data_IF_451876368800
#
_entry.id   IF_451876368800
#
_cell.length_a   1.000
_cell.length_b   1.000
_cell.length_c   1.000
_cell.angle_alpha   90.00
_cell.angle_beta   90.00
_cell.angle_gamma   90.00
#
_symmetry.space_group_name_H-M   'P 1'
#
loop_
_entity.id
_entity.type
_entity.pdbx_description
1 polymer ?
#
# COMPACT_ATOMS: atom_id res chain seq x y z
N UNK A 1 17.90 -22.00 -11.04
CA UNK A 1 18.17 -22.03 -9.48
C UNK A 1 17.28 -22.71 -8.92
N UNK A 2 17.30 -23.42 -8.30
CA UNK A 2 15.91 -23.89 -7.30
C UNK A 2 16.00 -22.73 -6.09
N UNK A 3 14.59 -22.56 -5.65
CA UNK A 3 14.53 -21.35 -4.41
C UNK A 3 14.51 -20.24 -5.30
N UNK A 4 14.19 -19.80 -6.41
CA UNK A 4 14.23 -19.19 -7.05
C UNK A 4 12.55 -18.17 -6.70
N UNK A 5 12.60 -16.98 -6.44
CA UNK A 5 10.71 -17.16 -6.20
C UNK A 5 9.91 -16.50 -7.70
N UNK A 6 8.97 -16.90 -7.77
CA UNK A 6 8.76 -17.19 -8.97
C UNK A 6 7.76 -15.89 -9.59
N UNK A 7 7.79 -14.98 -8.51
CA UNK A 7 7.07 -14.01 -8.91
C UNK A 7 7.03 -12.51 -7.85
N UNK A 8 7.32 -11.56 -8.34
CA UNK A 8 7.53 -10.56 -7.08
C UNK A 8 6.44 -10.31 -5.73
N UNK A 9 5.42 -11.34 -5.86
CA UNK A 9 4.02 -11.28 -4.72
C UNK A 9 4.00 -12.71 -4.65
N UNK A 10 4.33 -13.21 -5.20
CA UNK A 10 3.94 -15.05 -5.06
C UNK A 10 5.04 -15.28 -3.84
N UNK A 11 4.04 -16.44 -3.05
CA UNK A 11 5.51 -17.52 -1.88
C UNK A 11 5.95 -18.51 -2.78
N UNK A 12 5.72 -18.82 -3.93
CA UNK A 12 5.88 -20.01 -4.72
C UNK A 12 7.60 -19.70 -5.43
N UNK A 13 7.89 -20.90 -5.42
CA UNK A 13 9.54 -21.09 -5.51
C UNK A 13 9.87 -21.57 -6.45
N UNK A 14 10.65 -21.23 -7.26
CA UNK A 14 10.94 -22.42 -8.54
C UNK A 14 11.89 -24.07 -8.07
N UNK A 15 11.52 -24.70 -8.78
CA UNK A 15 11.69 -26.05 -8.31
C UNK A 15 12.02 -27.21 -9.30
N UNK A 16 13.44 -27.16 -9.93
CA UNK A 16 13.34 -28.11 -10.90
C UNK A 16 12.69 -27.82 -11.76
N UNK A 17 12.70 -25.83 -12.64
CA UNK A 17 12.28 -25.15 -13.48
C UNK A 17 10.80 -25.58 -13.24
N UNK A 18 10.04 -25.85 -12.36
CA UNK A 18 8.87 -25.66 -11.98
C UNK A 18 8.10 -24.87 -10.88
N UNK A 19 7.25 -24.15 -10.82
CA UNK A 19 7.32 -23.03 -9.96
C UNK A 19 6.25 -24.10 -8.87
N UNK A 20 6.54 -23.62 -7.63
CA UNK A 20 6.27 -25.22 -6.76
C UNK A 20 5.25 -23.94 -5.25
N UNK A 21 4.46 -24.24 -5.05
CA UNK A 21 3.66 -23.65 -3.80
C UNK A 21 3.62 -23.70 -3.00
N UNK A 22 4.57 -23.09 -1.75
CA UNK A 22 4.94 -23.51 -0.69
C UNK A 22 4.16 -22.59 0.43
N UNK A 23 4.21 -23.35 1.37
CA UNK A 23 3.28 -23.19 3.07
C UNK A 23 4.14 -21.51 3.47
N UNK A 24 2.87 -21.41 4.15
CA UNK A 24 3.54 -20.35 5.17
C UNK A 24 4.80 -20.89 6.35
N UNK A 25 4.98 -22.32 6.58
CA UNK A 25 6.00 -22.81 7.05
C UNK A 25 7.08 -23.37 6.27
N UNK A 26 7.21 -22.76 5.17
CA UNK A 26 8.21 -22.91 4.45
C UNK A 26 8.19 -24.59 3.57
N UNK A 27 7.63 -25.23 3.49
CA UNK A 27 7.46 -26.84 3.24
C UNK A 27 6.76 -26.51 1.96
N UNK A 28 7.12 -27.20 0.90
CA UNK A 28 6.46 -27.61 -0.42
C UNK A 28 5.82 -28.43 -0.31
N UNK A 29 4.39 -27.88 -1.30
CA UNK A 29 2.83 -28.67 -1.20
C UNK A 29 2.25 -28.68 0.26
N UNK A 30 2.77 -27.88 1.26
CA UNK A 30 1.73 -27.64 2.65
C UNK A 30 0.74 -26.94 2.43
N UNK A 31 -0.27 -27.62 2.88
CA UNK A 31 -2.17 -26.64 2.74
C UNK A 31 -1.55 -25.31 4.17
N UNK A 32 -0.72 -25.39 5.06
CA UNK A 32 -0.75 -24.41 5.58
C UNK A 32 -0.76 -23.15 5.27
N UNK A 33 -1.53 -21.81 5.58
CA UNK A 33 -1.42 -20.64 5.19
C UNK A 33 -1.63 -19.92 6.04
N UNK A 34 -0.78 -18.23 5.85
CA UNK A 34 -1.19 -17.12 6.58
C UNK A 34 -2.21 -17.03 7.26
N UNK A 35 -2.88 -16.50 7.86
CA UNK A 35 -4.37 -15.81 8.21
C UNK A 35 -4.27 -14.45 7.95
N UNK A 36 -5.75 -13.97 7.76
CA UNK A 36 -5.85 -12.19 7.51
C UNK A 36 -4.65 -11.32 8.42
N UNK A 37 -4.11 -11.80 9.53
CA UNK A 37 -3.21 -11.23 10.34
C UNK A 37 -2.08 -11.44 9.68
N UNK A 38 -1.08 -12.60 9.03
CA UNK A 38 -0.12 -12.72 8.61
C UNK A 38 0.70 -13.48 9.23
N UNK A 39 0.43 -14.56 9.89
CA UNK A 39 0.62 -15.56 11.14
C UNK A 39 0.18 -17.00 10.20
N UNK A 40 1.21 -17.65 10.49
CA UNK A 40 1.17 -19.04 9.53
C UNK A 40 0.37 -19.91 10.55
N UNK A 41 -0.88 -20.43 9.70
CA UNK A 41 -2.00 -21.01 10.64
C UNK A 41 -2.43 -20.53 11.92
N UNK A 42 -2.28 -19.08 11.76
CA UNK A 42 -2.49 -18.48 12.76
C UNK A 42 -4.75 -18.12 13.02
N UNK A 43 -5.06 -17.96 13.98
CA UNK A 43 -6.60 -17.75 14.41
C UNK A 43 -7.50 -16.79 13.93
N UNK A 44 -6.30 -15.69 13.08
CA UNK A 44 -6.88 -14.50 12.82
C UNK A 44 -7.33 -13.65 14.51
N UNK A 45 -6.34 -13.50 15.53
CA UNK A 45 -6.86 -12.98 16.20
C UNK A 45 -5.58 -11.79 16.84
N UNK A 46 -4.67 -12.10 16.17
CA UNK A 46 -3.93 -11.07 16.66
C UNK A 46 -3.82 -9.76 16.07
N UNK A 47 -4.68 -9.35 15.48
CA UNK A 47 -4.49 -8.12 14.69
C UNK A 47 -6.04 -7.50 14.76
N UNK A 48 -6.56 -6.67 14.31
CA UNK A 48 -7.68 -5.73 13.68
C UNK A 48 -7.27 -4.93 12.77
N UNK A 49 -8.63 -5.93 11.86
CA UNK A 49 -8.51 -4.90 10.79
C UNK A 49 -9.19 -3.72 10.43
N UNK A 50 -8.37 -2.30 9.85
CA UNK A 50 -8.89 -1.55 10.11
C UNK A 50 -9.37 -1.02 8.70
N UNK A 51 -10.45 -0.58 8.41
CA UNK A 51 -11.04 0.02 7.33
C UNK A 51 -11.43 1.52 7.11
N UNK A 52 -11.48 2.01 6.51
CA UNK A 52 -11.58 3.90 6.30
C UNK A 52 -11.77 4.61 4.70
N UNK A 53 -12.85 5.32 4.49
CA UNK A 53 -12.62 5.57 3.20
C UNK A 53 -12.37 7.18 3.37
N UNK A 54 -11.95 7.89 2.65
CA UNK A 54 -11.59 9.14 2.50
C UNK A 54 -12.21 9.70 1.10
N UNK A 55 -13.17 10.91 1.42
CA UNK A 55 -14.07 11.52 0.79
C UNK A 55 -13.67 13.00 0.64
N UNK A 56 -12.96 13.74 -0.41
CA UNK A 56 -13.18 14.73 -0.09
C UNK A 56 -13.75 15.45 -1.19
N UNK A 57 -14.55 15.89 -1.40
CA UNK A 57 -15.46 15.91 -2.30
C UNK A 57 -15.03 16.91 -3.52
N UNK A 58 -14.69 17.96 -3.12
CA UNK A 58 -14.43 18.85 -4.18
C UNK A 58 -13.32 19.95 -4.62
N UNK A 59 -11.99 18.70 -4.32
CA UNK A 59 -10.49 19.65 -4.64
C UNK A 59 -10.45 20.82 -3.49
N UNK A 60 -11.01 21.88 -2.40
CA UNK A 60 -10.84 22.39 -1.93
C UNK A 60 -11.28 21.91 -0.24
N UNK A 61 -9.89 22.13 -0.13
CA UNK A 61 -9.81 21.71 1.49
C UNK A 61 -9.77 23.40 2.30
N UNK A 62 -10.47 23.27 3.44
CA UNK A 62 -10.50 24.39 4.61
C UNK A 62 -9.03 25.18 4.70
N UNK A 63 -8.42 25.91 4.73
CA UNK A 63 -6.89 26.19 4.26
C UNK A 63 -6.52 25.96 5.83
N UNK A 64 -7.32 25.71 7.27
CA UNK A 64 -6.49 25.16 8.15
C UNK A 64 -6.27 23.71 7.77
N UNK A 65 -6.73 22.78 7.39
CA UNK A 65 -6.23 21.12 6.89
C UNK A 65 -5.22 21.35 5.55
N UNK A 66 -4.75 22.32 5.16
CA UNK A 66 -4.57 22.29 4.03
C UNK A 66 -3.04 22.53 4.07
N UNK A 67 -2.10 21.70 3.87
CA UNK A 67 -0.51 22.06 4.03
C UNK A 67 -0.19 22.58 2.88
N UNK A 68 0.37 24.10 3.19
CA UNK A 68 0.99 24.39 1.66
C UNK A 68 1.93 24.04 1.20
N UNK A 69 2.30 23.51 -0.10
CA UNK A 69 3.72 23.62 -1.00
C UNK A 69 3.57 23.93 -2.35
N UNK A 70 4.71 23.92 -2.70
CA UNK A 70 4.95 24.53 -3.91
C UNK A 70 5.82 23.75 -4.79
N UNK A 71 5.15 22.63 -4.96
CA UNK A 71 5.50 21.43 -5.73
C UNK A 71 5.03 21.37 -7.16
N UNK A 72 5.86 21.00 -8.15
CA UNK A 72 4.95 20.04 -9.61
C UNK A 72 5.52 19.27 -9.97
N UNK A 73 4.54 18.10 -10.15
CA UNK A 73 5.13 16.90 -10.59
C UNK A 73 4.55 16.64 -11.61
N UNK A 74 5.70 15.91 -13.20
CA UNK A 74 5.02 15.27 -14.32
C UNK A 74 4.10 14.02 -14.13
N UNK A 75 3.60 13.94 -14.51
CA UNK A 75 2.35 12.74 -14.44
C UNK A 75 3.00 11.81 -16.06
N UNK A 76 3.56 12.82 -16.86
CA UNK A 76 3.68 11.80 -18.45
C UNK A 76 4.85 12.44 -18.84
N UNK A 77 5.66 11.53 -19.42
CA UNK A 77 6.69 12.25 -20.41
C UNK A 77 5.97 13.15 -21.30
N UNK A 78 6.65 14.82 -21.48
CA UNK A 78 6.11 15.44 -22.62
C UNK A 78 4.40 16.22 -21.98
N UNK A 79 4.04 16.10 -21.02
CA UNK A 79 2.65 16.42 -20.22
C UNK A 79 3.30 17.99 -19.88
N UNK A 80 2.02 18.94 -19.45
CA UNK A 80 2.48 19.92 -18.55
C UNK A 80 2.44 19.70 -17.16
N UNK A 81 3.69 20.05 -16.23
CA UNK A 81 3.68 19.67 -14.84
C UNK A 81 2.53 20.04 -14.26
N UNK A 82 2.20 19.73 -13.19
CA UNK A 82 0.73 19.61 -12.46
C UNK A 82 1.27 20.20 -11.13
N UNK A 83 1.33 21.62 -10.96
CA UNK A 83 1.56 22.41 -10.09
C UNK A 83 0.57 22.06 -8.36
N UNK A 84 0.34 21.38 -7.19
CA UNK A 84 0.31 21.39 -6.31
C UNK A 84 0.10 22.76 -5.15
N UNK A 85 -0.60 23.74 -4.57
CA UNK A 85 -0.55 24.29 -3.97
C UNK A 85 -0.70 23.46 -2.14
N UNK A 86 -1.33 22.73 -2.20
CA UNK A 86 -0.96 22.25 -1.11
C UNK A 86 -1.30 20.78 -0.91
N UNK A 87 -1.14 20.05 0.35
CA UNK A 87 -1.40 18.32 -0.02
C UNK A 87 -3.10 18.41 1.54
N UNK A 88 -3.36 17.25 1.72
CA UNK A 88 -3.38 16.51 3.07
C UNK A 88 -3.31 15.57 3.20
N UNK A 89 -3.43 15.05 5.31
CA UNK A 89 -3.19 14.16 5.34
C UNK A 89 -4.15 13.35 5.05
N UNK A 90 -4.81 12.14 4.30
CA UNK A 90 -5.36 11.12 4.22
C UNK A 90 -6.05 10.34 5.39
N UNK A 91 -4.64 9.95 5.39
CA UNK A 91 -4.58 8.47 6.69
C UNK A 91 -3.37 8.56 7.19
N UNK A 92 -3.23 7.89 8.16
CA UNK A 92 -1.83 7.78 8.63
C UNK A 92 -1.58 6.36 9.20
N UNK A 93 -0.62 5.52 8.34
CA UNK A 93 -0.59 3.77 8.71
C UNK A 93 0.66 3.44 9.90
N UNK A 94 0.46 2.99 10.89
CA UNK A 94 1.25 2.85 11.92
C UNK A 94 2.11 1.88 11.93
N UNK A 95 3.37 2.28 12.41
CA UNK A 95 4.50 0.77 12.56
C UNK A 95 3.88 -0.71 12.49
N UNK A 96 4.26 -1.71 11.82
CA UNK A 96 3.45 -2.68 11.82
C UNK A 96 2.34 -3.44 11.31
N UNK A 97 1.51 -2.15 10.60
CA UNK A 97 0.56 -2.23 9.68
C UNK A 97 0.96 -3.25 8.56
N UNK A 98 0.10 -3.98 7.94
CA UNK A 98 0.08 -5.22 7.20
C UNK A 98 -0.81 -4.84 6.16
N UNK A 99 -0.78 -5.70 4.34
CA UNK A 99 -1.53 -5.48 3.78
C UNK A 99 -2.13 -4.54 3.57
N UNK A 100 -1.71 -3.39 3.62
CA UNK A 100 -2.42 -2.06 3.74
C UNK A 100 -2.72 -2.17 1.69
N UNK A 101 -3.72 -1.70 2.10
CA UNK A 101 -4.54 -1.71 0.18
C UNK A 101 -4.88 -0.33 0.08
N UNK A 102 -4.75 0.40 -0.53
CA UNK A 102 -5.17 2.07 -1.04
C UNK A 102 -5.80 1.62 -2.52
N UNK A 103 -6.67 2.05 -2.61
CA UNK A 103 -7.75 2.35 -3.73
C UNK A 103 -7.96 3.79 -4.17
N UNK A 104 -7.97 3.80 -5.57
CA UNK A 104 -8.50 5.20 -5.82
C UNK A 104 -9.95 4.19 -6.55
N UNK A 105 -11.17 4.96 -5.70
CA UNK A 105 -12.48 4.62 -6.75
C UNK A 105 -13.19 5.17 -7.42
N UNK A 106 -12.83 6.16 -7.37
CA UNK A 106 -12.97 7.29 -9.12
C UNK A 106 -11.58 8.06 -9.44
N UNK A 107 -11.72 8.33 -10.17
CA UNK A 107 -10.21 8.54 -11.12
C UNK A 107 -10.79 10.42 -10.55
N UNK A 108 -10.18 11.23 -10.11
CA UNK A 108 -9.71 12.38 -9.87
C UNK A 108 -8.63 13.14 -9.72
N UNK A 109 -8.76 14.31 -9.69
CA UNK A 109 -7.38 15.19 -10.29
C UNK A 109 -6.56 15.24 -9.05
N UNK A 110 -6.62 14.41 -8.04
CA UNK A 110 -5.81 14.56 -6.87
C UNK A 110 -4.66 13.45 -7.46
N UNK A 111 -3.75 13.50 -6.59
CA UNK A 111 -2.69 12.48 -6.70
C UNK A 111 -2.06 12.04 -5.27
N UNK A 112 -2.19 10.20 -5.11
CA UNK A 112 -1.81 10.31 -3.74
C UNK A 112 -0.14 10.08 -3.90
N UNK A 113 0.12 10.63 -2.69
CA UNK A 113 1.61 10.49 -2.47
C UNK A 113 1.78 9.89 -1.17
N UNK A 114 3.04 9.35 -0.34
CA UNK A 114 3.74 8.56 0.89
C UNK A 114 4.47 9.26 1.44
N UNK A 115 4.35 9.61 2.38
CA UNK A 115 5.66 10.38 2.94
C UNK A 115 5.63 9.42 4.14
N UNK A 116 7.53 8.89 4.66
CA UNK A 116 7.64 7.93 5.86
C UNK A 116 8.61 8.45 6.96
N UNK A 117 7.86 8.14 8.47
CA UNK A 117 8.48 8.66 9.60
C UNK A 117 8.64 7.18 10.03
N UNK A 118 9.94 7.37 11.21
CA UNK A 118 10.38 5.89 12.02
C UNK A 118 9.24 5.77 12.68
N UNK A 119 7.91 6.47 12.86
CA UNK A 119 7.19 5.25 13.76
C UNK A 119 5.95 5.41 13.05
N UNK A 120 5.81 6.09 11.50
CA UNK A 120 4.19 6.28 11.20
C UNK A 120 4.59 6.48 9.63
N UNK A 121 3.74 5.62 8.73
CA UNK A 121 3.56 6.22 7.07
C UNK A 121 2.10 7.14 7.15
N UNK A 122 2.74 8.43 6.70
CA UNK A 122 1.48 9.10 5.95
C UNK A 122 1.23 8.94 4.90
N UNK A 123 -0.36 9.05 4.34
CA UNK A 123 -0.67 8.85 2.63
C UNK A 123 -1.09 10.40 2.74
N UNK A 124 -0.90 10.95 1.58
CA UNK A 124 -1.01 12.43 1.35
C UNK A 124 -1.50 12.82 0.10
N UNK A 125 -2.77 13.70 0.08
CA UNK A 125 -3.91 13.62 -0.74
C UNK A 125 -3.12 15.54 -1.81
N UNK A 126 -2.88 15.55 -2.64
CA UNK A 126 -2.24 16.93 -3.15
C UNK A 126 -3.69 17.06 -4.25
#
# INVERSE_FOLDING_TARGET
>A
MDGTPCGPYESDLCVNGRCQKIGCDGIIGSSAREDRCGVCNGDGHSCKIVKGDFNHTKGRVSSSHCKRVSTCVMAKPRAVPKCFSCYIEAAVIPVGARRIKVVEDKPSHSFLGKTDTHTHTHILLF
#
